data_IF_869943163795
#
_entry.id   IF_869943163795
#
_cell.length_a   1.000
_cell.length_b   1.000
_cell.length_c   1.000
_cell.angle_alpha   90.00
_cell.angle_beta   90.00
_cell.angle_gamma   90.00
#
_symmetry.space_group_name_H-M   'P 1'
#
loop_
_entity.id
_entity.type
_entity.pdbx_description
1 polymer ?
#
# COMPACT_ATOMS: atom_id res chain seq x y z
N UNK A 1 9.74 -1.96 -0.56
CA UNK A 1 9.40 -2.82 0.04
C UNK A 1 9.06 -4.21 -1.03
N UNK A 2 10.37 -4.97 -0.88
CA UNK A 2 10.47 -6.21 -1.80
C UNK A 2 10.29 -8.04 -0.94
N UNK A 3 9.42 -8.80 -1.10
CA UNK A 3 9.24 -10.06 -0.58
C UNK A 3 8.71 -10.60 -1.74
N UNK A 4 9.09 -12.01 -1.14
CA UNK A 4 7.84 -13.18 -2.02
C UNK A 4 6.56 -13.13 -1.00
N UNK A 5 5.53 -13.25 -1.44
CA UNK A 5 4.10 -13.96 -1.39
C UNK A 5 4.08 -14.41 0.27
N UNK A 6 3.52 -14.08 1.11
CA UNK A 6 3.61 -13.95 2.24
C UNK A 6 4.50 -13.74 3.33
N UNK A 7 5.71 -12.83 2.82
CA UNK A 7 6.45 -12.81 3.54
C UNK A 7 6.43 -11.23 4.49
N UNK A 8 5.09 -10.79 4.64
CA UNK A 8 3.93 -9.41 5.40
C UNK A 8 4.91 -8.56 5.01
N UNK A 9 5.43 -8.38 3.60
CA UNK A 9 5.16 -6.38 3.04
C UNK A 9 4.25 -5.76 3.21
N UNK A 10 2.95 -6.41 3.17
CA UNK A 10 1.80 -5.04 3.39
C UNK A 10 1.81 -4.77 5.07
N UNK A 11 1.91 -5.89 5.81
CA UNK A 11 1.79 -5.54 7.48
C UNK A 11 3.00 -4.93 7.42
N UNK A 12 3.95 -4.42 6.93
CA UNK A 12 5.28 -3.77 7.37
C UNK A 12 4.93 -2.27 6.79
N UNK A 13 4.09 -2.40 5.45
CA UNK A 13 3.65 -1.33 5.12
C UNK A 13 2.51 -0.52 5.66
N UNK A 14 1.58 -1.16 6.45
CA UNK A 14 1.08 -1.14 7.19
C UNK A 14 1.11 -0.08 8.57
N UNK A 15 1.66 -0.88 9.06
CA UNK A 15 2.44 -0.49 10.24
C UNK A 15 3.88 1.30 9.73
N UNK A 16 4.10 0.89 8.85
CA UNK A 16 4.82 2.65 8.39
C UNK A 16 3.83 3.75 8.43
N UNK A 17 2.69 3.13 7.78
CA UNK A 17 1.39 4.49 7.18
C UNK A 17 0.66 4.70 8.56
N UNK A 18 -0.09 3.63 9.25
CA UNK A 18 -0.13 3.70 11.01
C UNK A 18 1.08 5.01 11.69
N UNK A 19 1.99 4.33 11.72
CA UNK A 19 3.16 5.29 12.33
C UNK A 19 3.20 6.82 11.77
N UNK A 20 3.15 6.77 10.56
CA UNK A 20 3.20 8.51 9.75
C UNK A 20 2.07 8.97 10.19
N UNK A 21 0.77 8.19 9.97
CA UNK A 21 -0.83 9.00 10.25
C UNK A 21 -0.97 9.48 12.18
N UNK A 22 -0.08 8.63 12.59
CA UNK A 22 -0.01 8.57 14.19
C UNK A 22 1.14 10.21 14.75
N UNK A 23 1.93 10.20 13.39
CA UNK A 23 2.91 11.38 13.44
C UNK A 23 2.24 12.55 12.80
N UNK A 24 0.57 12.94 12.52
CA UNK A 24 0.40 13.51 11.75
C UNK A 24 0.31 14.29 10.68
N UNK A 25 0.94 12.84 10.13
CA UNK A 25 0.71 12.89 8.33
C UNK A 25 -0.24 12.79 7.89
N UNK A 26 -0.60 12.93 6.82
CA UNK A 26 -1.81 12.83 5.77
C UNK A 26 -1.38 11.65 4.87
N UNK A 27 -1.90 10.18 5.18
CA UNK A 27 -1.69 8.90 4.23
C UNK A 27 -2.68 8.78 3.48
N UNK A 28 -2.37 8.64 2.30
CA UNK A 28 -3.12 7.96 1.08
C UNK A 28 -2.97 6.77 0.75
N UNK A 29 -3.90 5.38 0.60
CA UNK A 29 -3.63 4.43 0.52
C UNK A 29 -4.16 3.81 -0.94
N UNK A 30 -3.88 3.29 -1.56
CA UNK A 30 -4.25 3.03 -2.76
C UNK A 30 -4.03 1.21 -2.44
N UNK A 31 -5.06 0.30 -2.35
CA UNK A 31 -5.06 -0.99 -2.02
C UNK A 31 -5.55 -1.80 -3.27
N UNK A 32 -4.63 -1.72 -4.00
CA UNK A 32 -4.48 -2.56 -5.72
C UNK A 32 -4.85 -4.16 -5.26
N UNK A 33 -4.18 -4.51 -4.59
CA UNK A 33 -4.36 -6.81 -4.18
C UNK A 33 -5.73 -7.06 -3.34
N UNK A 34 -6.28 -5.83 -2.68
CA UNK A 34 -7.33 -6.34 -1.59
C UNK A 34 -8.32 -5.52 -1.81
N UNK A 35 -9.65 -5.81 -1.80
CA UNK A 35 -10.55 -4.97 -1.95
C UNK A 35 -10.51 -3.70 -0.59
N UNK A 36 -11.73 -2.98 -1.24
CA UNK A 36 -11.26 -1.67 0.39
C UNK A 36 -12.14 -2.22 1.62
N UNK A 37 -12.67 -2.85 1.87
CA UNK A 37 -13.23 -3.26 2.68
C UNK A 37 -12.97 -4.27 3.77
N UNK A 38 -11.65 -4.93 3.19
CA UNK A 38 -10.86 -6.21 3.83
C UNK A 38 -9.51 -5.41 4.20
N UNK A 39 -9.25 -4.06 3.68
CA UNK A 39 -8.01 -3.71 4.08
C UNK A 39 -8.55 -2.47 4.98
N UNK A 40 -9.97 -2.23 5.07
CA UNK A 40 -10.07 -1.24 6.26
C UNK A 40 -9.68 -2.35 7.39
N UNK A 41 -11.06 -3.81 7.58
CA UNK A 41 -10.91 -4.21 8.48
C UNK A 41 -9.23 -5.06 9.06
N UNK A 42 -8.61 -4.98 8.25
CA UNK A 42 -7.10 -5.33 8.69
C UNK A 42 -6.74 -3.74 9.48
N UNK A 43 -6.81 -2.39 8.78
CA UNK A 43 -6.29 -1.48 9.64
C UNK A 43 -7.06 -1.02 11.15
N UNK A 44 -8.45 -2.10 10.90
CA UNK A 44 -8.96 -2.05 12.24
C UNK A 44 -8.42 -3.34 13.40
N UNK A 45 -8.07 -3.65 12.96
CA UNK A 45 -7.47 -5.40 13.40
C UNK A 45 -6.18 -5.10 14.32
N UNK A 46 -5.54 -4.44 13.57
CA UNK A 46 -4.15 -3.55 13.81
C UNK A 46 -4.15 -2.48 14.85
N UNK A 47 -4.85 -1.69 14.52
CA UNK A 47 -5.38 -0.96 15.35
C UNK A 47 -5.81 -1.17 17.04
N UNK A 48 -6.34 -2.38 16.34
CA UNK A 48 -7.27 -2.59 18.24
C UNK A 48 -6.52 -3.89 18.83
N UNK A 49 -5.47 -3.80 18.16
CA UNK A 49 -4.56 -5.61 18.53
C UNK A 49 -5.69 -6.62 18.50
N UNK A 50 -6.25 -6.86 18.21
CA UNK A 50 -7.66 -8.13 17.69
C UNK A 50 -7.11 -9.05 16.54
N UNK A 51 -7.02 -10.17 16.91
CA UNK A 51 -6.98 -11.24 15.73
C UNK A 51 -7.61 -11.09 14.41
N UNK A 52 -7.14 -10.71 13.41
CA UNK A 52 -7.78 -10.64 12.14
C UNK A 52 -8.67 -11.81 12.03
N UNK A 53 -8.78 -12.92 12.49
CA UNK A 53 -9.69 -14.13 11.95
C UNK A 53 -11.17 -13.86 12.77
N UNK A 54 -10.60 -13.66 13.92
CA UNK A 54 -11.53 -13.34 14.83
C UNK A 54 -12.84 -12.17 14.72
N UNK A 55 -12.16 -11.29 14.23
CA UNK A 55 -12.92 -9.64 13.24
C UNK A 55 -13.62 -10.27 12.22
N UNK A 56 -12.86 -11.45 11.16
CA UNK A 56 -13.71 -11.61 9.75
C UNK A 56 -14.99 -12.77 10.47
N UNK A 57 -14.44 -13.01 11.56
CA UNK A 57 -15.61 -14.61 11.87
C UNK A 57 -16.67 -13.65 12.67
N UNK A 58 -16.64 -12.61 12.99
CA UNK A 58 -17.31 -12.12 14.21
C UNK A 58 -17.85 -12.75 15.64
N UNK A 59 -16.47 -13.61 15.83
CA UNK A 59 -16.86 -13.96 16.94
C UNK A 59 -15.75 -13.55 17.50
N UNK A 60 -15.86 -12.80 18.85
CA UNK A 60 -15.04 -11.19 19.30
C UNK A 60 -15.95 -12.02 21.20
N UNK A 61 -14.74 -11.53 21.84
CA UNK A 61 -14.59 -11.54 23.17
C UNK A 61 -15.45 -10.49 23.71
N UNK A 62 -15.78 -9.78 24.92
CA UNK A 62 -16.57 -8.42 25.48
C UNK A 62 -15.17 -7.45 25.16
N UNK A 63 -13.91 -7.76 25.49
CA UNK A 63 -13.03 -7.26 25.43
C UNK A 63 -12.20 -6.86 24.08
N UNK A 64 -12.63 -7.77 23.01
CA UNK A 64 -12.20 -7.32 21.68
C UNK A 64 -13.03 -6.56 21.34
N UNK A 65 -14.63 -6.35 21.37
CA UNK A 65 -15.46 -5.75 21.14
C UNK A 65 -15.27 -4.31 21.82
N UNK A 66 -14.43 -3.96 23.08
CA UNK A 66 -14.13 -2.53 23.55
C UNK A 66 -13.19 -2.38 22.84
N UNK A 67 -12.06 -3.02 23.17
CA UNK A 67 -10.87 -2.37 21.92
C UNK A 67 -11.37 -2.07 20.78
N UNK A 68 -11.92 -2.79 19.66
CA UNK A 68 -12.55 -2.54 18.43
C UNK A 68 -13.09 -0.89 18.69
N UNK A 69 -14.19 -0.77 19.59
CA UNK A 69 -14.97 0.42 19.80
C UNK A 69 -14.07 1.85 20.12
N UNK A 70 -12.64 1.61 20.82
CA UNK A 70 -11.82 2.14 21.33
C UNK A 70 -10.78 3.24 19.57
N UNK A 71 -10.39 1.67 18.81
CA UNK A 71 -9.71 2.05 17.86
C UNK A 71 -10.61 2.84 17.15
N UNK A 72 -11.85 2.24 16.58
CA UNK A 72 -12.53 3.26 15.95
C UNK A 72 -12.89 4.41 16.17
N UNK A 73 -13.03 5.18 17.84
CA UNK A 73 -13.00 5.91 17.86
C UNK A 73 -11.74 6.95 17.75
N UNK A 74 -10.55 6.15 18.06
CA UNK A 74 -9.23 6.93 17.76
C UNK A 74 -8.88 6.50 16.43
N UNK A 75 -9.22 5.88 15.42
CA UNK A 75 -9.07 6.30 13.92
C UNK A 75 -9.83 7.52 13.30
N UNK A 76 -11.19 7.57 13.99
CA UNK A 76 -12.23 9.15 13.25
C UNK A 76 -11.61 9.75 14.01
N UNK A 77 -10.81 10.23 15.10
CA UNK A 77 -10.29 11.44 15.51
C UNK A 77 -9.11 11.69 15.05
N UNK A 78 -7.82 10.95 14.45
CA UNK A 78 -7.03 10.89 13.62
C UNK A 78 -7.27 10.32 12.32
N UNK A 79 -8.05 11.06 11.76
CA UNK A 79 -8.76 10.68 10.41
C UNK A 79 -7.68 11.24 9.20
N UNK A 80 -6.53 10.62 9.36
CA UNK A 80 -4.99 10.81 8.61
C UNK A 80 -4.94 9.48 7.53
N UNK A 81 -5.72 8.65 7.81
CA UNK A 81 -5.55 7.94 6.52
C UNK A 81 -6.33 7.12 5.81
N UNK A 82 -6.38 7.64 4.49
CA UNK A 82 -7.82 7.63 3.69
C UNK A 82 -7.12 6.22 2.54
N UNK A 83 -8.08 5.04 2.51
CA UNK A 83 -8.42 4.47 2.06
C UNK A 83 -8.93 4.58 0.48
N UNK A 84 -8.24 4.57 -0.94
CA UNK A 84 -9.02 4.91 -2.36
C UNK A 84 -9.47 3.93 -2.59
N UNK A 85 -10.87 3.92 -3.23
CA UNK A 85 -11.47 3.27 -4.01
C UNK A 85 -10.22 2.87 -5.49
N UNK A 86 -9.76 2.23 -5.88
CA UNK A 86 -9.39 2.10 -6.92
C UNK A 86 -9.62 0.78 -8.45
N UNK A 87 -10.99 0.39 -7.88
CA UNK A 87 -11.52 -0.02 -9.11
C UNK A 87 -11.50 0.30 -10.36
N UNK A 88 -11.09 -0.18 -11.32
CA UNK A 88 -11.40 -0.21 -12.35
C UNK A 88 -9.94 1.61 -12.82
N UNK A 89 -9.41 1.79 -11.77
CA UNK A 89 -8.27 2.79 -11.92
C UNK A 89 -7.12 2.41 -12.32
N UNK A 90 -6.84 3.46 -13.83
CA UNK A 90 -5.29 3.31 -14.42
C UNK A 90 -4.36 3.78 -13.43
N UNK A 91 -3.03 3.47 -13.91
CA UNK A 91 -1.69 4.20 -13.30
C UNK A 91 -2.10 6.06 -13.60
N UNK A 92 -2.42 6.41 -14.70
CA UNK A 92 -2.60 7.37 -15.20
C UNK A 92 -3.53 8.05 -13.87
N UNK A 93 -4.95 7.90 -14.01
CA UNK A 93 -5.47 7.93 -12.75
C UNK A 93 -5.21 8.41 -11.17
N UNK A 94 -4.49 7.11 -11.13
CA UNK A 94 -3.85 7.09 -9.64
C UNK A 94 -2.52 8.31 -9.78
N UNK A 95 -2.23 8.32 -10.42
CA UNK A 95 -0.97 9.43 -10.63
C UNK A 95 -1.75 11.10 -10.30
N UNK A 96 -2.79 11.07 -10.64
CA UNK A 96 -3.53 12.46 -11.20
C UNK A 96 -4.16 12.93 -9.96
N UNK A 97 -4.55 11.96 -8.88
CA UNK A 97 -5.41 11.83 -7.89
C UNK A 97 -4.23 12.45 -6.41
N UNK A 98 -3.01 11.48 -6.92
CA UNK A 98 -1.42 11.68 -5.82
C UNK A 98 -1.27 13.20 -6.21
N UNK A 99 -0.98 14.01 -7.06
CA UNK A 99 -0.86 14.82 -7.59
C UNK A 99 -2.10 15.90 -6.68
N UNK A 100 -2.73 15.89 -7.22
CA UNK A 100 -3.84 16.78 -6.65
C UNK A 100 -4.57 16.51 -4.88
N UNK A 101 -4.14 15.75 -4.19
CA UNK A 101 -4.52 15.25 -3.13
C UNK A 101 -3.20 16.66 -2.17
N UNK A 102 -4.03 16.47 -0.89
CA UNK A 102 -2.54 17.10 0.07
C UNK A 102 -2.02 16.16 1.18
N UNK A 103 -2.10 15.26 0.68
CA UNK A 103 -1.03 13.97 1.82
C UNK A 103 0.07 14.33 1.70
N UNK A 104 0.70 13.90 2.74
CA UNK A 104 2.11 13.54 2.75
C UNK A 104 3.03 12.17 2.75
N UNK A 105 1.97 11.42 3.05
CA UNK A 105 2.22 9.77 2.39
C UNK A 105 1.34 9.20 1.76
N UNK A 106 1.84 8.59 0.49
CA UNK A 106 1.24 7.79 -0.61
C UNK A 106 1.69 6.32 -0.05
N UNK A 107 0.70 5.46 -0.58
CA UNK A 107 1.02 3.79 -0.36
C UNK A 107 0.01 3.10 -1.39
N UNK A 108 1.25 2.49 -2.42
CA UNK A 108 0.32 1.23 -3.51
C UNK A 108 0.89 0.38 -2.68
N UNK A 109 -0.21 -1.00 -3.21
CA UNK A 109 -0.06 -2.25 -2.99
C UNK A 109 -0.92 -2.80 -3.37
N UNK A 110 -0.10 -3.08 -4.72
CA UNK A 110 1.06 -3.17 -4.71
C UNK A 110 1.43 -2.84 -6.05
N UNK A 111 2.47 -2.54 -6.94
CA UNK A 111 2.79 -1.86 -8.20
C UNK A 111 2.43 -2.66 -9.55
N UNK A 112 2.94 -3.62 -9.51
CA UNK A 112 2.61 -4.84 -10.29
C UNK A 112 1.12 -5.11 -10.68
N UNK A 113 -0.01 -4.47 -9.92
CA UNK A 113 -1.42 -4.83 -10.43
C UNK A 113 -1.51 -3.27 -11.01
N UNK A 114 -0.48 -2.31 -10.82
CA UNK A 114 -1.38 -1.02 -11.97
C UNK A 114 -1.24 -1.04 -13.33
N UNK A 115 -2.45 -0.80 -13.90
CA UNK A 115 -2.72 -1.06 -15.55
C UNK A 115 -2.13 0.85 -16.10
N UNK A 116 -1.66 0.56 -17.20
CA UNK A 116 -0.81 1.80 -17.48
C UNK A 116 -2.28 1.72 -19.62
N UNK A 117 -3.03 2.44 -19.08
CA UNK A 117 -4.25 3.31 -20.40
C UNK A 117 -3.23 3.31 -21.30
N UNK A 118 -2.26 4.03 -21.04
CA UNK A 118 -1.37 4.44 -22.22
C UNK A 118 -0.68 3.47 -22.92
N UNK A 119 -0.82 1.90 -22.50
CA UNK A 119 0.61 1.04 -22.68
C UNK A 119 0.06 0.69 -24.20
N UNK A 120 0.86 0.49 -25.47
CA UNK A 120 0.30 0.02 -26.57
C UNK A 120 0.42 -1.95 -26.30
N UNK A 121 -0.30 -2.59 -26.93
CA UNK A 121 -0.30 -3.97 -27.06
C UNK A 121 0.83 -4.68 -27.72
N UNK A 122 1.81 -4.14 -27.98
CA UNK A 122 3.20 -4.27 -28.44
C UNK A 122 4.13 -3.93 -27.12
N UNK A 123 3.77 -3.16 -26.14
CA UNK A 123 4.54 -3.22 -25.04
C UNK A 123 4.76 -4.47 -24.05
N UNK A 124 5.96 -4.23 -23.38
CA UNK A 124 6.26 -6.14 -22.67
C UNK A 124 5.84 -4.91 -21.34
N UNK A 125 4.97 -6.16 -20.32
CA UNK A 125 4.69 -5.90 -18.81
C UNK A 125 5.90 -5.27 -18.25
N UNK A 126 7.40 -5.54 -18.21
CA UNK A 126 8.51 -5.21 -17.94
C UNK A 126 8.51 -4.06 -18.54
N UNK A 127 8.25 -3.62 -19.88
CA UNK A 127 8.50 -1.91 -20.47
C UNK A 127 7.56 -1.05 -19.51
N UNK A 128 6.15 -1.77 -18.96
CA UNK A 128 4.85 -1.25 -18.72
C UNK A 128 5.31 -0.63 -17.01
N UNK A 129 5.51 -1.28 -16.62
CA UNK A 129 6.32 -2.00 -14.96
C UNK A 129 7.42 -0.95 -15.08
N UNK A 130 8.27 -0.68 -16.17
CA UNK A 130 9.45 0.12 -15.85
C UNK A 130 8.80 1.42 -16.22
N UNK A 131 8.35 2.03 -16.97
CA UNK A 131 7.23 3.20 -16.73
C UNK A 131 6.25 3.91 -15.94
N UNK A 132 5.97 2.96 -15.72
CA UNK A 132 5.22 3.21 -14.15
C UNK A 132 6.12 3.18 -13.02
N UNK A 133 7.03 2.94 -12.69
CA UNK A 133 8.12 3.18 -11.72
C UNK A 133 8.84 4.39 -11.96
N UNK A 134 8.82 4.61 -13.10
CA UNK A 134 9.79 6.47 -12.93
C UNK A 134 8.83 7.37 -13.42
N UNK A 135 7.55 7.31 -13.70
CA UNK A 135 6.48 8.08 -13.58
C UNK A 135 6.29 8.24 -11.65
N UNK A 136 6.28 7.02 -10.73
CA UNK A 136 6.32 7.44 -9.39
C UNK A 136 7.23 8.05 -8.96
N UNK A 137 8.32 7.70 -9.47
CA UNK A 137 9.46 8.57 -8.67
C UNK A 137 10.01 10.35 -9.27
N UNK A 138 9.33 10.65 -10.66
CA UNK A 138 8.90 12.02 -10.93
C UNK A 138 7.74 12.77 -9.92
N UNK A 139 7.17 12.14 -10.16
CA UNK A 139 5.66 12.77 -9.14
C UNK A 139 6.04 12.89 -7.65
N UNK A 140 6.75 11.60 -6.83
CA UNK A 140 7.43 11.84 -5.50
C UNK A 140 8.46 13.44 -5.80
N UNK A 141 9.26 13.10 -6.54
CA UNK A 141 10.15 14.55 -6.64
C UNK A 141 9.35 15.49 -6.41
N UNK A 142 8.49 15.73 -7.84
CA UNK A 142 7.68 16.88 -7.79
C UNK A 142 6.73 17.77 -6.68
N UNK A 143 6.00 16.80 -5.95
CA UNK A 143 5.52 17.08 -5.28
C UNK A 143 5.77 17.25 -4.18
N UNK A 144 7.07 16.30 -3.44
CA UNK A 144 7.86 16.46 -2.44
C UNK A 144 6.56 15.39 -1.46
N UNK A 145 6.12 14.50 -1.98
CA UNK A 145 5.33 13.17 -1.02
C UNK A 145 6.23 12.08 -0.95
N UNK A 146 6.45 11.09 0.20
CA UNK A 146 6.53 10.12 0.33
C UNK A 146 5.75 9.32 -0.59
N UNK A 147 6.68 8.19 -1.23
CA UNK A 147 5.52 6.80 -1.94
C UNK A 147 6.17 6.12 -1.21
N UNK A 148 5.32 4.66 -1.17
CA UNK A 148 5.80 3.87 0.26
C UNK A 148 5.12 2.66 -1.00
N UNK A 149 5.62 1.60 -1.35
CA UNK A 149 5.49 0.67 -3.05
C UNK A 149 5.73 -0.61 -2.07
N UNK A 150 5.00 -1.44 -2.15
CA UNK A 150 5.47 -3.00 -2.24
C UNK A 150 5.36 -3.16 -3.42
N UNK A 151 6.45 -4.53 -3.55
CA UNK A 151 6.82 -5.42 -4.61
C UNK A 151 7.16 -6.47 -4.66
N UNK A 152 6.69 -7.76 -5.39
CA UNK A 152 6.79 -8.64 -5.51
C UNK A 152 8.01 -9.00 -5.72
N UNK A 153 8.92 -10.25 -5.61
CA UNK A 153 10.07 -10.51 -5.79
C UNK A 153 9.70 -11.74 -6.76
N UNK A 154 10.47 -12.35 -7.66
CA UNK A 154 10.46 -13.78 -8.44
C UNK A 154 11.09 -14.72 -7.65
N UNK A 155 11.00 -16.17 -8.31
CA UNK A 155 11.27 -17.55 -7.15
C UNK A 155 13.02 -17.21 -7.08
N UNK A 156 13.78 -16.39 -8.20
CA UNK A 156 15.30 -16.41 -7.57
C UNK A 156 15.20 -15.26 -6.52
N UNK A 157 14.65 -14.23 -6.05
CA UNK A 157 14.74 -13.25 -5.10
C UNK A 157 15.00 -11.99 -5.54
N UNK A 158 14.71 -11.99 -7.04
CA UNK A 158 15.09 -10.47 -7.95
C UNK A 158 14.01 -10.04 -7.79
N UNK A 159 13.72 -8.75 -8.08
CA UNK A 159 12.46 -7.73 -8.32
C UNK A 159 11.58 -8.51 -9.54
N UNK A 160 10.71 -8.74 -9.47
CA UNK A 160 9.59 -9.34 -10.72
C UNK A 160 9.34 -8.21 -11.68
N UNK A 161 9.52 -9.02 -12.22
CA UNK A 161 9.00 -8.51 -13.97
C UNK A 161 10.05 -6.59 -14.15
N UNK A 162 10.53 -5.83 -13.13
CA UNK A 162 11.47 -5.04 -13.34
C UNK A 162 13.01 -4.89 -12.50
N UNK A 163 13.60 -4.73 -13.44
CA UNK A 163 15.20 -4.41 -12.98
C UNK A 163 14.85 -2.92 -12.13
N UNK A 164 14.20 -2.11 -13.43
CA UNK A 164 14.21 -0.65 -13.43
C UNK A 164 13.01 -0.13 -11.60
N UNK A 165 12.52 -1.09 -10.96
CA UNK A 165 11.88 -0.53 -10.10
C UNK A 165 12.85 -0.62 -8.83
N UNK A 166 13.49 -1.23 -8.57
CA UNK A 166 14.96 -1.12 -7.90
C UNK A 166 15.86 0.07 -8.39
N UNK A 167 16.09 0.59 -9.17
CA UNK A 167 16.76 1.99 -10.03
C UNK A 167 15.89 3.05 -9.62
N UNK A 168 14.89 3.10 -9.77
CA UNK A 168 14.25 4.03 -9.59
C UNK A 168 13.79 5.04 -8.02
N UNK A 169 13.71 3.66 -7.23
CA UNK A 169 13.90 3.53 -6.00
C UNK A 169 14.45 4.32 -5.30
N UNK A 170 14.07 5.70 -4.55
CA UNK A 170 15.38 6.03 -3.76
C UNK A 170 15.78 4.86 -2.48
N UNK A 171 15.53 4.12 -1.56
CA UNK A 171 15.44 2.73 -0.45
C UNK A 171 14.78 1.72 -1.34
N UNK A 172 14.84 0.33 -1.30
CA UNK A 172 14.46 -1.17 -1.15
C UNK A 172 14.87 -1.87 0.10
N UNK A 173 13.97 -2.11 0.50
CA UNK A 173 13.92 -3.04 1.86
C UNK A 173 13.52 -4.62 1.43
N UNK A 174 14.32 -5.40 1.18
CA UNK A 174 14.09 -6.71 0.95
C UNK A 174 13.85 -7.36 2.41
N UNK A 175 12.68 -8.27 2.26
CA UNK A 175 11.47 -8.60 3.44
C UNK A 175 11.52 -10.09 3.26
N UNK A 176 12.02 -10.56 4.30
CA UNK A 176 11.94 -12.54 4.12
C UNK A 176 11.30 -12.92 5.65
N UNK A 177 10.65 -13.64 5.58
CA UNK A 177 10.06 -14.45 6.44
C UNK A 177 11.17 -15.39 7.23
N UNK A 178 12.00 -15.60 8.69
CA UNK A 178 12.52 -16.87 9.32
C UNK A 178 11.79 -17.58 9.27
N UNK A 179 12.32 -18.34 8.83
CA UNK A 179 11.59 -20.38 9.18
C UNK A 179 11.52 -20.41 10.42
#
# INVERSE_FOLDING_TARGET
FAGEPGDGKSTIIQNCAETAAMDGKKVRWYPLEMPHNEQMLRLLASSAQVDNGSLYSGVLTNGECQAIASAVARLKRNANVELVDVEDASATDIFADIERSDCDVVVVDYLQLMEDSSARKSDTREGVLASISRRQKRLARRTGKVILTASQLNDSGKLRESRAIGQDADKVYLIKKYA
#
